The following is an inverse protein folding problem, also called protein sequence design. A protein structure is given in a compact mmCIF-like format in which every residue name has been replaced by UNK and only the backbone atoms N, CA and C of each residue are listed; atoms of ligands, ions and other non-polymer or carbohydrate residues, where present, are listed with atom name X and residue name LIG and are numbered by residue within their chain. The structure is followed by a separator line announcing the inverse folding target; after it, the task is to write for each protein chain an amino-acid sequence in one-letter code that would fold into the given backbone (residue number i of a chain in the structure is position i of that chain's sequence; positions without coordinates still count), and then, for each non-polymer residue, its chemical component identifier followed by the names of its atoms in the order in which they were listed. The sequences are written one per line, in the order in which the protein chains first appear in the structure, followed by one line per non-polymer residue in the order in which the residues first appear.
data_IF_497985497384
#
_entry.id   IF_497985497384
#
_cell.length_a   1.000
_cell.length_b   1.000
_cell.length_c   1.000
_cell.angle_alpha   90.00
_cell.angle_beta   90.00
_cell.angle_gamma   90.00
#
_symmetry.space_group_name_H-M   'P 1'
#
loop_
_entity.id
_entity.type
_entity.pdbx_description
1 polymer ?
#
# COMPACT_ATOMS: atom_id res chain seq x y z
N UNK A 1 -1.73 -16.14 -2.68
CA UNK A 1 -2.38 -14.70 -2.28
C UNK A 1 -1.95 -13.80 -3.75
N UNK A 2 -2.56 -13.57 -4.32
CA UNK A 2 -2.17 -12.65 -5.37
C UNK A 2 -1.17 -11.51 -5.35
N UNK A 3 -0.42 -11.04 -6.45
CA UNK A 3 0.78 -9.84 -5.79
C UNK A 3 -0.77 -8.25 -6.20
N UNK A 4 -0.44 -7.71 -5.20
CA UNK A 4 -1.13 -6.55 -5.62
C UNK A 4 -0.15 -5.49 -6.03
N UNK A 5 -0.91 -4.88 -7.41
CA UNK A 5 -0.69 -3.70 -8.05
C UNK A 5 -1.14 -2.54 -6.95
N UNK A 6 -0.08 -1.80 -6.25
CA UNK A 6 -0.12 -0.71 -5.55
C UNK A 6 -0.78 1.13 -6.49
N UNK A 7 -0.89 0.69 -7.44
CA UNK A 7 -1.38 1.41 -8.30
C UNK A 7 -3.17 1.51 -9.47
N UNK A 8 -2.90 0.18 -9.20
CA UNK A 8 -4.66 -0.15 -9.52
C UNK A 8 -5.29 -1.03 -8.50
N UNK A 9 -4.98 -1.17 -7.64
CA UNK A 9 -5.53 -1.79 -6.32
C UNK A 9 -6.64 -0.79 -5.55
N UNK A 10 -7.71 -1.86 -5.30
CA UNK A 10 -8.39 -0.99 -4.33
C UNK A 10 -8.26 -1.15 -2.99
N UNK A 11 -9.81 -1.11 -2.15
CA UNK A 11 -9.23 -0.77 -0.68
C UNK A 11 -9.72 -2.33 -0.06
N UNK A 12 -10.15 -3.04 -0.79
CA UNK A 12 -10.38 -4.66 -0.31
C UNK A 12 -9.31 -5.21 -0.24
N UNK A 13 -8.40 -5.24 -1.28
CA UNK A 13 -7.16 -5.69 -1.94
C UNK A 13 -6.35 -4.96 -1.19
N UNK A 14 -6.32 -3.87 -0.53
CA UNK A 14 -5.05 -3.46 0.28
C UNK A 14 -5.27 -3.51 2.30
N UNK A 15 -6.74 -4.06 2.40
CA UNK A 15 -7.09 -4.68 3.25
C UNK A 15 -7.02 -6.33 3.53
N UNK A 16 -6.54 -6.73 2.03
CA UNK A 16 -5.56 -8.45 2.33
C UNK A 16 -4.53 -8.33 2.72
N UNK A 17 -3.62 -7.40 3.01
CA UNK A 17 -2.12 -7.41 2.93
C UNK A 17 -2.12 -7.49 4.54
N UNK A 18 -0.84 -8.07 5.26
CA UNK A 18 -1.12 -8.32 6.07
C UNK A 18 -0.40 -7.15 7.01
N UNK A 19 -0.97 -6.33 8.13
CA UNK A 19 -0.63 -5.60 9.05
C UNK A 19 -1.48 -4.28 8.35
N UNK A 20 -2.18 -4.59 7.09
CA UNK A 20 -2.89 -3.42 6.35
C UNK A 20 -5.28 -3.40 6.50
N UNK A 21 -5.24 -2.14 7.75
CA UNK A 21 -6.46 -2.18 8.40
C UNK A 21 -7.13 -1.74 7.23
N UNK A 22 -8.44 -0.86 7.79
CA UNK A 22 -9.61 -0.26 6.35
C UNK A 22 -8.80 1.61 6.26
N UNK A 23 -8.10 1.99 7.51
CA UNK A 23 -7.71 3.17 7.86
C UNK A 23 -6.32 3.38 7.12
N UNK A 24 -5.12 2.42 7.19
CA UNK A 24 -4.06 2.43 6.22
C UNK A 24 -4.49 1.92 4.68
N UNK A 25 -5.41 1.69 4.32
CA UNK A 25 -6.00 1.33 3.33
C UNK A 25 -6.28 2.38 2.60
N UNK A 26 -6.99 3.12 3.49
CA UNK A 26 -7.60 4.75 2.89
C UNK A 26 -6.75 5.57 2.45
N UNK A 27 -5.81 5.68 3.64
CA UNK A 27 -4.31 6.54 3.37
C UNK A 27 -3.71 6.05 2.03
N UNK A 28 -3.33 5.08 2.29
CA UNK A 28 -2.67 4.18 0.43
C UNK A 28 -3.34 4.73 -0.30
N UNK A 29 -4.60 5.02 -0.69
CA UNK A 29 -5.81 5.88 -2.13
C UNK A 29 -5.86 7.17 -1.83
N UNK A 30 -5.88 7.56 -0.72
CA UNK A 30 -5.59 9.23 -0.70
C UNK A 30 -4.53 9.53 -0.99
N UNK A 31 -3.36 8.82 -0.95
CA UNK A 31 -2.24 9.26 -1.13
C UNK A 31 -1.88 8.89 -2.56
N UNK A 32 -2.33 8.19 -3.27
CA UNK A 32 -2.07 7.78 -4.72
C UNK A 32 -3.67 8.64 -5.51
N UNK A 33 -4.31 9.38 -4.89
CA UNK A 33 -5.03 10.66 -5.35
C UNK A 33 -4.39 11.87 -5.28
N UNK A 34 -3.74 11.90 -4.09
CA UNK A 34 -2.86 13.38 -3.66
C UNK A 34 -2.03 13.45 -4.96
N UNK A 35 -1.05 12.86 -4.77
CA UNK A 35 0.72 13.09 -5.08
C UNK A 35 0.64 12.15 -6.30
N UNK A 36 -0.15 11.34 -6.92
CA UNK A 36 -0.23 10.73 -8.58
C UNK A 36 0.38 8.96 -8.09
N UNK A 37 1.26 8.35 -8.89
CA UNK A 37 1.29 6.97 -8.68
C UNK A 37 2.66 6.55 -7.68
N UNK A 38 3.16 5.80 -7.01
CA UNK A 38 3.40 5.58 -6.64
C UNK A 38 5.01 4.76 -8.12
N UNK A 39 5.93 5.10 -7.49
CA UNK A 39 7.05 4.93 -8.49
C UNK A 39 8.09 3.35 -8.31
N UNK A 40 7.79 3.22 -7.15
CA UNK A 40 8.56 2.41 -6.38
C UNK A 40 7.72 1.59 -5.08
N UNK A 41 7.29 0.26 -4.74
CA UNK A 41 7.13 -0.38 -3.65
C UNK A 41 7.76 0.61 -2.39
N UNK A 42 8.57 0.99 -2.13
CA UNK A 42 9.45 1.93 -1.53
C UNK A 42 8.62 3.29 -1.20
N UNK A 43 7.91 3.93 -1.92
CA UNK A 43 7.34 4.76 -1.40
C UNK A 43 5.95 4.88 -0.78
N UNK A 44 5.71 3.48 -0.60
CA UNK A 44 4.69 3.10 0.15
C UNK A 44 5.15 3.88 2.02
N UNK A 45 6.12 4.06 2.46
CA UNK A 45 6.40 4.33 3.03
C UNK A 45 6.19 6.31 3.36
N UNK A 46 6.03 6.83 2.14
CA UNK A 46 5.79 8.01 2.36
C UNK A 46 3.68 8.34 2.99
N UNK A 47 3.00 7.20 3.02
CA UNK A 47 2.03 6.78 3.28
C UNK A 47 2.06 6.75 4.85
N UNK A 48 1.22 7.68 5.54
CA UNK A 48 0.88 8.01 7.40
C UNK A 48 0.51 6.50 7.65
N UNK A 49 1.43 5.81 8.20
CA UNK A 49 0.96 4.59 9.44
C UNK A 49 1.67 3.13 8.33
N UNK A 50 2.45 3.32 7.13
CA UNK A 50 3.57 2.48 7.10
C UNK A 50 4.90 2.56 7.47
N UNK A 51 5.49 2.60 7.87
CA UNK A 51 6.77 2.65 9.01
C UNK A 51 7.89 1.27 7.99
N UNK A 52 8.72 1.20 8.01
CA UNK A 52 9.72 0.09 7.39
C UNK A 52 9.56 -1.22 7.74
N UNK A 53 9.18 -1.34 8.51
CA UNK A 53 8.14 -2.52 9.74
C UNK A 53 7.35 -2.88 8.60
N UNK A 54 5.98 -2.17 8.57
CA UNK A 54 4.65 -2.69 7.29
C UNK A 54 5.60 -2.65 6.44
N UNK A 55 6.38 -1.96 5.66
CA UNK A 55 6.64 -2.45 4.47
C UNK A 55 7.37 -3.25 3.99
N UNK A 56 8.00 -4.05 4.99
CA UNK A 56 8.99 -5.29 4.90
C UNK A 56 7.98 -6.75 5.13
N UNK A 57 7.30 -6.49 5.40
CA UNK A 57 5.68 -7.23 5.68
C UNK A 57 5.16 -7.41 4.40
N UNK A 58 5.05 -6.34 3.74
CA UNK A 58 3.40 -6.13 3.01
C UNK A 58 4.35 -6.43 1.78
N UNK A 59 5.50 -6.29 1.28
CA UNK A 59 6.65 -6.08 -0.05
C UNK A 59 6.55 -7.29 -0.61
N UNK A 60 6.65 -8.29 -0.16
CA UNK A 60 6.19 -10.22 -0.92
C UNK A 60 4.81 -9.96 -2.01
N UNK A 61 3.83 -9.58 -1.40
CA UNK A 61 2.50 -9.22 -2.02
C UNK A 61 2.16 -8.43 -2.60
N UNK A 62 3.17 -7.08 -2.77
CA UNK A 62 3.10 -6.07 -3.63
C UNK A 62 3.81 -5.61 -5.15
N UNK A 63 3.25 -5.57 -5.99
CA UNK A 63 3.99 -4.99 -7.17
C UNK A 63 3.29 -3.39 -7.26
N UNK A 64 4.72 -2.77 -8.30
CA UNK A 64 4.02 -1.62 -8.74
C UNK A 64 2.88 -1.40 -9.78
#
# INVERSE_FOLDING_TARGET
MEIININVANQKEFESLPTIGPVTAERILAYRKSEGPFHSVDDLVKVKGIGPKTLEKIRPYVSL
#
